data_IF_679434625032
#
_entry.id   IF_679434625032
#
_cell.length_a   1.000
_cell.length_b   1.000
_cell.length_c   1.000
_cell.angle_alpha   90.00
_cell.angle_beta   90.00
_cell.angle_gamma   90.00
#
_symmetry.space_group_name_H-M   'P 1'
#
loop_
_entity.id
_entity.type
_entity.pdbx_description
1 polymer ?
#
# COMPACT_ATOMS: atom_id res chain seq x y z
N UNK A 1 0.29 -28.11 3.77
CA UNK A 1 -0.61 -28.67 3.76
C UNK A 1 -1.50 -28.15 2.81
N UNK A 2 -1.31 -28.54 1.76
CA UNK A 2 -2.17 -27.75 0.67
C UNK A 2 -3.94 -28.02 1.14
N UNK A 3 -4.84 -27.03 1.41
CA UNK A 3 -5.75 -27.22 1.64
C UNK A 3 -7.05 -28.54 1.06
N UNK A 4 -7.28 -29.04 1.23
CA UNK A 4 -8.28 -30.13 0.63
C UNK A 4 -9.18 -29.69 -0.21
N UNK A 5 -9.32 -28.25 0.38
CA UNK A 5 -10.73 -27.61 -0.10
C UNK A 5 -10.11 -26.37 -1.87
N UNK A 6 -9.09 -26.53 -1.91
CA UNK A 6 -8.23 -25.70 -2.93
C UNK A 6 -8.86 -26.74 -4.39
N UNK A 7 -8.69 -28.29 -4.15
CA UNK A 7 -9.13 -29.06 -5.17
C UNK A 7 -10.28 -29.51 -5.79
N UNK A 8 -11.14 -28.94 -5.24
CA UNK A 8 -12.55 -29.13 -5.63
C UNK A 8 -13.26 -28.06 -6.47
N UNK A 9 -12.36 -27.05 -6.74
CA UNK A 9 -12.91 -25.72 -7.29
C UNK A 9 -13.20 -25.92 -9.10
N UNK A 10 -14.42 -25.24 -9.70
CA UNK A 10 -14.13 -25.24 -11.03
C UNK A 10 -12.90 -24.50 -11.41
N UNK A 11 -12.80 -25.16 -13.19
CA UNK A 11 -12.35 -23.70 -13.55
C UNK A 11 -12.37 -22.27 -13.57
N UNK A 12 -13.71 -22.08 -13.70
CA UNK A 12 -14.23 -20.47 -13.22
C UNK A 12 -13.70 -20.25 -12.15
N UNK A 13 -13.98 -20.86 -11.32
CA UNK A 13 -13.35 -19.88 -9.67
C UNK A 13 -11.80 -20.11 -9.63
N UNK A 14 -11.23 -21.05 -10.06
CA UNK A 14 -9.86 -20.49 -9.73
C UNK A 14 -9.03 -19.51 -10.66
N UNK A 15 -9.55 -19.41 -12.01
CA UNK A 15 -9.19 -18.18 -12.80
C UNK A 15 -9.88 -16.88 -12.13
N UNK A 16 -11.29 -16.92 -11.70
CA UNK A 16 -11.56 -15.86 -10.58
C UNK A 16 -10.71 -15.24 -9.70
N UNK A 17 -10.36 -16.52 -8.85
CA UNK A 17 -9.35 -16.18 -7.85
C UNK A 17 -7.87 -15.50 -7.87
N UNK A 18 -7.42 -15.99 -9.06
CA UNK A 18 -6.66 -15.25 -9.79
C UNK A 18 -6.40 -13.77 -10.71
N UNK A 19 -7.56 -13.61 -11.14
CA UNK A 19 -7.64 -12.03 -11.46
C UNK A 19 -8.19 -11.09 -10.10
N UNK A 20 -8.82 -11.70 -9.39
CA UNK A 20 -9.10 -11.05 -7.62
C UNK A 20 -7.80 -10.75 -7.20
N UNK A 21 -6.49 -11.55 -7.26
CA UNK A 21 -5.42 -11.04 -6.64
C UNK A 21 -4.79 -10.44 -7.41
N UNK A 22 -4.70 -10.36 -8.96
CA UNK A 22 -4.09 -9.25 -9.91
C UNK A 22 -4.75 -8.15 -9.83
N UNK A 23 -5.61 -8.29 -9.36
CA UNK A 23 -6.44 -6.39 -9.47
C UNK A 23 -6.46 -6.04 -7.93
N UNK A 24 -6.08 -6.68 -6.93
CA UNK A 24 -6.25 -6.23 -5.68
C UNK A 24 -4.56 -5.85 -5.36
N UNK A 25 -3.21 -6.37 -6.32
CA UNK A 25 -1.82 -6.65 -6.26
C UNK A 25 -2.06 -5.40 -7.14
N UNK A 26 -2.24 -4.83 -8.21
CA UNK A 26 -2.55 -3.39 -9.08
C UNK A 26 -2.68 -2.60 -8.06
N UNK A 27 -4.14 -2.50 -7.70
CA UNK A 27 -4.58 -1.38 -6.48
C UNK A 27 -3.60 -1.22 -5.54
N UNK A 28 -2.48 -1.82 -5.07
CA UNK A 28 -1.96 -1.28 -3.63
C UNK A 28 -0.62 -1.09 -4.37
N UNK A 29 -0.21 -2.21 -5.56
CA UNK A 29 1.28 -1.65 -6.73
C UNK A 29 1.10 -0.19 -6.84
N UNK A 30 0.13 0.20 -7.53
CA UNK A 30 -0.48 1.86 -7.88
C UNK A 30 -0.37 2.94 -6.79
N UNK A 31 -0.33 2.26 -5.65
CA UNK A 31 -0.54 3.62 -4.40
C UNK A 31 0.25 4.36 -4.39
N UNK A 32 2.16 3.83 -4.40
CA UNK A 32 3.48 4.58 -4.48
C UNK A 32 3.11 5.47 -5.32
N UNK A 33 3.28 4.90 -6.56
CA UNK A 33 3.75 5.77 -7.78
C UNK A 33 2.32 7.12 -7.66
N UNK A 34 1.44 6.86 -7.57
CA UNK A 34 0.05 7.66 -7.46
C UNK A 34 0.07 8.64 -6.44
N UNK A 35 1.11 8.08 -5.34
CA UNK A 35 0.93 9.12 -3.65
C UNK A 35 2.31 10.06 -4.25
N UNK A 36 3.60 9.45 -4.84
CA UNK A 36 4.33 10.46 -5.33
C UNK A 36 4.42 11.51 -6.82
N UNK A 37 3.40 11.20 -7.64
CA UNK A 37 2.70 11.79 -8.42
C UNK A 37 2.07 12.96 -8.14
N UNK A 38 1.96 12.70 -6.57
CA UNK A 38 0.13 13.34 -6.64
C UNK A 38 -1.05 13.54 -7.76
N UNK A 39 -1.01 12.20 -8.24
CA UNK A 39 -2.55 12.13 -8.80
C UNK A 39 -3.44 11.88 -8.04
N UNK A 40 -4.60 12.55 -8.23
CA UNK A 40 -5.84 13.05 -7.59
C UNK A 40 -6.62 11.80 -7.89
N UNK A 41 -6.97 11.56 -9.37
CA UNK A 41 -7.25 10.43 -10.23
C UNK A 41 -7.53 9.17 -9.82
N UNK A 42 -6.36 8.86 -9.03
CA UNK A 42 -5.71 7.53 -8.78
C UNK A 42 -6.43 7.12 -7.33
N UNK A 43 -6.77 8.28 -6.29
CA UNK A 43 -7.28 8.08 -5.06
C UNK A 43 -8.95 7.46 -5.47
N UNK A 44 -9.57 8.38 -6.31
CA UNK A 44 -11.55 8.39 -6.31
C UNK A 44 -11.23 6.93 -7.02
N UNK A 45 -9.92 6.32 -8.25
CA UNK A 45 -10.58 5.33 -8.97
C UNK A 45 -10.52 4.00 -7.82
N UNK A 46 -9.65 3.83 -6.93
CA UNK A 46 -9.49 2.90 -5.94
C UNK A 46 -9.71 2.66 -4.56
N UNK A 47 -10.89 3.97 -3.64
CA UNK A 47 -10.86 4.04 -2.66
C UNK A 47 -13.01 3.75 -2.70
N UNK A 48 -13.45 3.29 -2.03
CA UNK A 48 -14.84 3.70 -1.65
C UNK A 48 -15.00 4.95 -1.23
N UNK A 49 -16.39 5.40 -1.11
CA UNK A 49 -16.27 7.08 -0.91
C UNK A 49 -16.15 7.22 0.64
N UNK A 50 -16.36 6.17 1.16
CA UNK A 50 -16.64 6.33 2.75
C UNK A 50 -15.57 5.19 3.33
N UNK A 51 -14.11 5.50 2.56
CA UNK A 51 -12.77 5.12 3.18
C UNK A 51 -12.17 5.80 3.67
N UNK A 52 -11.53 4.75 4.54
CA UNK A 52 -10.90 5.51 5.36
C UNK A 52 -9.28 5.23 5.66
N UNK A 53 -8.68 6.22 6.42
CA UNK A 53 -6.95 5.81 6.55
C UNK A 53 -6.86 6.23 7.89
N UNK A 54 -5.94 5.39 8.49
CA UNK A 54 -5.45 5.47 10.27
C UNK A 54 -3.94 5.32 10.18
N UNK A 55 -3.10 6.25 10.17
CA UNK A 55 -1.66 6.52 10.68
C UNK A 55 -1.27 6.89 11.63
N UNK A 56 -1.85 7.33 12.65
CA UNK A 56 -1.80 7.35 13.73
C UNK A 56 -2.34 7.60 15.18
N UNK A 57 -3.25 6.53 14.87
CA UNK A 57 -3.99 5.80 16.11
C UNK A 57 -5.88 5.66 15.70
N UNK A 58 -6.39 7.15 15.20
CA UNK A 58 -7.11 7.97 14.85
C UNK A 58 -7.42 7.69 13.00
N UNK A 59 -8.76 6.95 12.66
CA UNK A 59 -9.11 6.92 11.31
C UNK A 59 -9.50 8.60 10.66
N UNK A 60 -9.09 8.98 9.54
CA UNK A 60 -9.49 9.70 8.75
C UNK A 60 -10.21 9.27 7.83
N UNK A 61 -10.81 10.34 7.03
CA UNK A 61 -11.49 9.84 5.70
C UNK A 61 -10.55 9.69 4.75
N UNK A 62 -10.09 9.11 3.50
CA UNK A 62 -9.27 9.08 2.83
C UNK A 62 -9.05 10.43 1.83
N UNK A 63 -9.92 11.07 1.54
CA UNK A 63 -9.60 12.33 1.02
C UNK A 63 -8.51 13.24 2.04
N UNK A 64 -8.69 13.21 3.17
CA UNK A 64 -7.76 14.04 4.33
C UNK A 64 -6.46 13.98 3.76
N UNK A 65 -6.11 12.50 3.58
CA UNK A 65 -4.91 11.76 2.79
C UNK A 65 -4.58 12.31 1.78
N UNK A 66 -5.59 12.19 0.82
CA UNK A 66 -4.77 13.13 -0.74
C UNK A 66 -5.18 15.02 -0.34
N UNK A 67 -5.47 14.95 0.49
CA UNK A 67 -5.51 17.29 0.89
C UNK A 67 -4.33 16.81 0.69
N UNK A 68 -3.43 16.15 1.94
CA UNK A 68 -1.44 16.17 2.25
C UNK A 68 -0.84 16.55 1.07
N UNK A 69 -1.09 15.73 -0.04
CA UNK A 69 -0.13 15.65 -1.49
C UNK A 69 -0.49 17.44 -2.42
N UNK A 70 -1.65 18.10 -1.65
CA UNK A 70 -1.26 19.25 -2.44
C UNK A 70 -0.91 20.43 -1.62
N UNK A 71 -0.12 19.98 -0.57
CA UNK A 71 0.51 20.89 0.26
C UNK A 71 1.60 21.18 0.06
N UNK A 72 2.36 22.52 0.49
CA UNK A 72 3.30 23.12 0.28
C UNK A 72 4.63 22.07 0.95
N UNK A 73 4.18 21.63 1.92
CA UNK A 73 4.92 20.67 2.27
C UNK A 73 5.51 19.48 1.94
N UNK A 74 4.67 18.57 0.94
CA UNK A 74 4.58 17.95 0.02
C UNK A 74 5.62 18.11 -0.90
N UNK A 75 5.32 19.32 -1.37
CA UNK A 75 5.95 19.91 -2.89
C UNK A 75 6.84 20.08 -2.78
N UNK A 76 7.18 20.03 -1.46
CA UNK A 76 9.10 20.52 -0.89
C UNK A 76 9.62 19.18 -0.61
N UNK A 77 8.94 18.11 0.09
CA UNK A 77 9.01 16.83 -0.13
C UNK A 77 9.46 16.41 -1.40
N UNK A 78 8.85 16.63 -2.08
CA UNK A 78 9.07 15.84 -3.93
C UNK A 78 10.21 16.65 -4.42
N UNK A 79 10.28 17.94 -3.91
CA UNK A 79 11.53 18.46 -4.78
C UNK A 79 12.83 18.09 -3.69
N UNK A 80 12.54 17.41 -2.73
CA UNK A 80 13.89 16.72 -1.82
C UNK A 80 13.84 14.95 -2.28
N UNK A 81 12.91 15.13 -3.44
CA UNK A 81 13.17 13.71 -3.64
C UNK A 81 12.64 12.77 -3.06
N UNK A 82 11.57 12.37 -1.94
CA UNK A 82 10.69 11.67 -1.54
C UNK A 82 9.91 10.73 -2.65
N UNK A 83 10.06 9.57 -2.05
CA UNK A 83 9.73 8.18 -2.61
C UNK A 83 8.78 7.44 -1.83
N UNK A 84 7.90 6.64 -2.53
CA UNK A 84 6.99 5.66 -1.37
C UNK A 84 7.82 4.39 -2.05
N UNK A 85 8.15 3.38 -1.38
CA UNK A 85 8.59 1.66 -1.68
C UNK A 85 7.72 1.08 -1.23
N UNK A 86 7.10 0.23 -1.89
CA UNK A 86 5.81 -0.88 -1.13
C UNK A 86 6.84 -2.47 -1.39
N UNK A 87 6.81 -3.35 -0.76
CA UNK A 87 6.94 -4.35 -0.53
C UNK A 87 5.99 -5.21 -1.33
N UNK A 88 6.36 -6.42 -1.48
CA UNK A 88 5.56 -7.78 -2.12
C UNK A 88 4.25 -7.45 -1.19
N UNK A 89 2.91 -7.53 -1.44
CA UNK A 89 1.75 -7.54 -0.31
C UNK A 89 1.57 -9.19 0.09
N UNK A 90 1.26 -9.52 0.98
CA UNK A 90 0.28 -10.32 1.32
C UNK A 90 -0.98 -10.55 1.27
N UNK A 91 -1.38 -11.09 0.49
CA UNK A 91 -3.35 -11.39 0.13
C UNK A 91 -4.15 -12.45 0.65
N UNK A 92 -4.99 -11.85 1.41
CA UNK A 92 -6.14 -13.14 1.87
C UNK A 92 -7.56 -12.78 1.56
N UNK A 93 -7.94 -13.38 0.66
CA UNK A 93 -9.69 -13.17 0.31
C UNK A 93 -10.46 -14.01 0.86
N UNK A 94 -11.30 -13.28 2.00
CA UNK A 94 -12.58 -14.09 1.79
C UNK A 94 -13.78 -13.24 1.15
N UNK A 95 -14.63 -14.44 0.42
CA UNK A 95 -15.54 -14.29 -0.23
C UNK A 95 -15.93 -12.23 -0.63
N UNK A 96 -16.24 -11.56 -0.31
CA UNK A 96 -16.03 -10.23 -1.01
C UNK A 96 -15.77 -9.50 -0.48
N UNK A 97 -14.53 -9.87 0.75
CA UNK A 97 -13.73 -9.26 1.60
C UNK A 97 -12.15 -9.71 1.49
N UNK A 98 -11.67 -8.60 1.41
CA UNK A 98 -9.66 -9.16 1.36
C UNK A 98 -8.99 -8.22 2.29
N UNK A 99 -8.28 -8.57 2.64
CA UNK A 99 -6.80 -8.36 3.82
C UNK A 99 -5.87 -8.14 3.56
N UNK A 100 -5.18 -7.43 3.20
CA UNK A 100 -3.60 -6.79 2.14
C UNK A 100 -2.49 -6.41 3.54
N UNK A 101 -1.79 -7.34 3.70
CA UNK A 101 -0.77 -6.38 4.24
C UNK A 101 1.13 -6.51 3.51
N UNK A 102 0.93 -4.81 3.82
CA UNK A 102 1.98 -4.79 3.50
C UNK A 102 3.89 -4.28 4.09
N UNK A 103 4.48 -3.75 3.62
CA UNK A 103 5.38 -3.01 4.11
C UNK A 103 5.94 -2.02 3.48
N UNK A 104 5.76 -0.65 4.03
CA UNK A 104 5.92 0.83 2.84
C UNK A 104 7.21 1.14 3.34
N UNK A 105 8.29 1.77 2.97
CA UNK A 105 9.09 2.38 2.94
C UNK A 105 9.15 3.96 2.34
N UNK A 106 9.56 4.85 3.44
CA UNK A 106 9.45 6.37 2.42
C UNK A 106 10.69 6.73 2.53
N UNK A 107 11.62 6.73 1.42
CA UNK A 107 13.20 7.07 0.93
C UNK A 107 12.63 8.78 0.52
N UNK A 108 13.81 9.29 1.01
CA UNK A 108 14.38 10.68 0.41
C UNK A 108 15.80 10.69 -0.02
N UNK A 109 15.85 11.51 -1.38
CA UNK A 109 17.78 11.79 -1.79
C UNK A 109 18.31 12.03 -0.33
N UNK A 110 19.68 11.50 -0.08
CA UNK A 110 20.26 12.10 0.99
C UNK A 110 21.30 13.59 0.78
N UNK A 111 20.75 14.47 1.06
CA UNK A 111 21.44 15.73 0.94
C UNK A 111 23.22 15.42 1.47
N UNK A 112 23.48 14.91 2.74
CA UNK A 112 24.77 14.65 2.61
C UNK A 112 25.34 13.61 2.25
N UNK A 113 24.98 12.69 0.90
CA UNK A 113 25.45 11.97 0.51
C UNK A 113 26.69 12.76 -0.51
N UNK A 114 27.69 11.40 -1.27
CA UNK A 114 28.73 11.80 -1.57
C UNK A 114 28.22 11.49 -2.77
N UNK A 115 28.61 12.56 -3.80
CA UNK A 115 27.86 12.43 -5.17
C UNK A 115 28.84 11.26 -5.99
N UNK A 116 28.18 10.56 -6.36
CA UNK A 116 28.91 9.36 -7.15
C UNK A 116 27.75 9.17 -8.72
N UNK A 117 28.61 8.70 -10.14
CA UNK A 117 27.94 8.40 -11.18
C UNK A 117 27.62 6.80 -11.28
N UNK A 118 26.29 7.09 -11.60
CA UNK A 118 25.78 5.53 -11.68
C UNK A 118 25.52 5.67 -13.34
N UNK A 119 26.40 4.52 -13.95
CA UNK A 119 25.98 4.53 -15.48
C UNK A 119 24.98 4.31 -16.10
N UNK A 120 25.10 5.19 -16.96
CA UNK A 120 23.83 5.35 -17.82
C UNK A 120 22.55 5.65 -17.10
N UNK A 121 23.20 5.95 -15.76
CA UNK A 121 21.55 6.61 -14.31
C UNK A 121 22.46 8.27 -14.17
N UNK A 122 23.31 8.81 -14.59
CA UNK A 122 23.83 10.02 -14.45
C UNK A 122 24.56 10.09 -12.43
N UNK A 123 24.84 10.93 -11.77
CA UNK A 123 24.69 11.26 -11.13
C UNK A 123 24.00 11.44 -9.88
N UNK A 124 24.22 10.45 -8.86
CA UNK A 124 23.33 10.23 -7.19
C UNK A 124 24.33 10.54 -6.37
N UNK A 125 23.32 11.22 -5.06
CA UNK A 125 24.04 11.11 -3.61
C UNK A 125 23.50 9.83 -2.86
N UNK A 126 22.57 9.42 -3.45
CA UNK A 126 22.30 8.09 -2.44
C UNK A 126 20.85 8.27 -2.02
N UNK A 127 19.90 7.48 -1.36
CA UNK A 127 18.90 7.82 -0.32
C UNK A 127 19.05 7.11 0.55
N UNK A 128 18.24 7.55 1.67
CA UNK A 128 18.13 7.54 2.94
C UNK A 128 16.13 6.93 3.14
N UNK A 129 16.57 5.68 4.27
CA UNK A 129 15.23 5.58 4.34
C UNK A 129 14.86 6.39 5.65
N UNK A 130 13.60 7.04 5.45
CA UNK A 130 13.48 8.63 6.47
C UNK A 130 12.22 7.36 7.41
N UNK A 131 11.04 6.50 6.82
CA UNK A 131 10.10 5.56 7.86
C UNK A 131 10.28 4.19 7.07
N UNK A 132 9.84 3.13 7.87
CA UNK A 132 9.19 2.11 7.46
C UNK A 132 8.47 1.90 8.02
N UNK A 133 7.24 1.47 7.68
CA UNK A 133 6.02 1.37 7.93
C UNK A 133 5.43 -0.48 8.02
N UNK A 134 4.69 -0.44 8.94
CA UNK A 134 3.51 -1.91 8.47
C UNK A 134 2.42 -1.24 7.94
N UNK A 135 1.65 -1.66 7.24
CA UNK A 135 0.53 -1.43 6.38
C UNK A 135 -0.75 -2.46 5.91
N UNK A 136 -1.89 -2.19 6.80
CA UNK A 136 -3.16 -3.31 6.57
C UNK A 136 -4.18 -2.60 6.04
N UNK A 137 -4.01 -3.27 4.87
CA UNK A 137 -5.52 -2.47 4.17
C UNK A 137 -6.68 -3.85 4.02
N UNK A 138 -7.65 -3.02 4.16
CA UNK A 138 -8.97 -4.03 4.15
C UNK A 138 -10.09 -3.50 2.46
N UNK A 139 -10.14 -4.25 1.45
CA UNK A 139 -10.97 -4.19 0.47
C UNK A 139 -12.09 -5.13 0.58
N UNK A 140 -13.09 -4.14 -0.02
CA UNK A 140 -14.33 -4.99 -0.94
C UNK A 140 -14.50 -4.65 -2.00
N UNK A 141 -15.42 -5.91 -2.43
CA UNK A 141 -15.87 -6.35 -3.96
C UNK A 141 -17.11 -5.40 -4.12
N UNK A 142 -17.00 -4.55 -5.40
CA UNK A 142 -17.82 -4.19 -5.67
C UNK A 142 -18.46 -4.29 -7.26
N UNK A 143 -19.33 -3.95 -8.01
CA UNK A 143 -20.07 -3.79 -9.05
C UNK A 143 -18.61 -3.92 -10.44
N UNK A 144 -17.89 -2.92 -9.78
CA UNK A 144 -16.95 -2.27 -10.28
C UNK A 144 -15.23 -2.49 -9.97
N UNK A 145 -15.25 -3.69 -9.51
CA UNK A 145 -14.23 -4.57 -9.04
C UNK A 145 -13.92 -3.96 -7.73
N UNK A 146 -12.35 -4.59 -7.34
CA UNK A 146 -12.20 -4.01 -5.62
C UNK A 146 -11.91 -2.70 -5.24
N UNK A 147 -12.01 -2.57 -4.30
CA UNK A 147 -11.98 -1.07 -3.47
C UNK A 147 -11.69 -1.14 -2.22
N UNK A 148 -10.18 -0.12 -2.24
CA UNK A 148 -9.70 -0.02 -0.57
C UNK A 148 -10.80 0.48 0.27
N UNK A 149 -11.43 0.07 1.57
CA UNK A 149 -12.36 0.38 2.35
C UNK A 149 -11.48 1.35 3.61
N UNK A 150 -10.31 0.53 4.15
CA UNK A 150 -9.50 1.10 5.04
C UNK A 150 -8.19 0.90 4.66
N UNK A 151 -7.54 1.59 5.13
CA UNK A 151 -5.84 1.59 5.43
C UNK A 151 -5.25 1.96 6.83
N UNK A 152 -4.65 0.78 7.46
CA UNK A 152 -4.27 1.01 8.78
C UNK A 152 -2.91 1.20 8.40
N UNK A 153 -1.60 1.82 9.16
CA UNK A 153 -0.19 2.22 8.87
C UNK A 153 -0.04 2.43 10.56
N UNK A 154 1.04 1.88 10.68
CA UNK A 154 2.32 2.01 12.09
C UNK A 154 3.46 1.93 11.84
N UNK A 155 4.20 3.03 12.12
CA UNK A 155 5.96 2.77 12.03
C UNK A 155 6.28 1.57 13.10
N UNK A 156 7.33 0.68 11.89
CA UNK A 156 8.08 -0.22 12.71
C UNK A 156 8.88 -0.31 14.35
N UNK A 157 9.38 1.01 14.38
CA UNK A 157 9.46 1.53 15.68
C UNK A 157 8.45 1.28 16.92
N UNK A 158 6.83 1.55 16.33
CA UNK A 158 5.58 1.22 17.22
C UNK A 158 5.36 -0.12 17.56
N UNK A 159 5.25 -0.96 18.47
CA UNK A 159 4.64 -2.14 19.10
C UNK A 159 3.53 -2.33 18.22
N UNK A 160 2.71 -1.66 18.08
CA UNK A 160 1.56 -2.14 17.50
C UNK A 160 1.49 -2.44 16.15
N UNK A 161 2.93 -2.45 15.33
CA UNK A 161 2.99 -2.36 14.59
C UNK A 161 2.95 -3.69 13.61
N UNK A 162 3.40 -4.66 15.03
CA UNK A 162 3.44 -6.28 15.38
C UNK A 162 2.29 -6.91 15.43
N UNK A 163 1.36 -5.93 16.07
CA UNK A 163 0.33 -6.63 15.88
C UNK A 163 -0.68 -6.58 15.12
N UNK A 164 -0.20 -5.37 13.83
CA UNK A 164 -1.13 -4.89 12.58
C UNK A 164 -0.60 -6.29 11.28
N UNK A 165 0.32 -6.60 11.62
CA UNK A 165 1.19 -7.52 10.86
C UNK A 165 0.62 -9.39 11.05
N UNK A 166 0.23 -9.70 12.77
CA UNK A 166 -0.15 -10.49 13.17
C UNK A 166 -1.60 -11.20 12.70
N UNK A 167 -2.38 -10.07 12.75
CA UNK A 167 -4.36 -10.03 12.00
C UNK A 167 -4.16 -10.77 11.04
N UNK A 168 -3.02 -10.59 9.99
CA UNK A 168 -3.05 -10.95 8.64
C UNK A 168 -2.58 -12.56 8.61
N UNK A 169 -1.68 -12.77 9.47
CA UNK A 169 -1.49 -14.53 9.09
C UNK A 169 -2.27 -15.23 10.27
N UNK A 170 -2.90 -15.21 10.93
CA UNK A 170 -3.29 -16.12 11.65
C UNK A 170 -4.78 -16.35 10.75
N UNK A 171 -4.96 -17.62 10.36
CA UNK A 171 -6.03 -18.28 10.35
C UNK A 171 -7.53 -17.56 10.52
N UNK A 172 -7.97 -16.82 9.97
CA UNK A 172 -9.89 -16.57 10.52
C UNK A 172 -10.04 -18.03 11.75
N UNK A 173 -10.22 -17.23 12.92
CA UNK A 173 -10.47 -18.14 14.08
C UNK A 173 -12.36 -18.08 12.92
#
# INVERSE_FOLDING_TARGET
>A
MTDASENNRSLEQRIQAIEDRLEILNLIAAHPPGADSASHDFAEAFWLADGTVDAAGQPKAYESMIGVLNTPGFAEAQRQGICHFAGLPHIKIDGDLAVVTSYLQILAADPDGKPFELSAHGTSKGFRVLRLSANRWELQRTPDGWRIKSRTMRGMDNPASRELLKKTTSAAA
#
